data_IF_127661812986
#
_entry.id   IF_127661812986
#
_cell.length_a   1.000
_cell.length_b   1.000
_cell.length_c   1.000
_cell.angle_alpha   90.00
_cell.angle_beta   90.00
_cell.angle_gamma   90.00
#
_symmetry.space_group_name_H-M   'P 1'
#
loop_
_entity.id
_entity.type
_entity.pdbx_description
1 polymer ?
#
# COMPACT_ATOMS: atom_id res chain seq x y z
N UNK A 1 26.60 3.14 19.00
CA UNK A 1 25.61 3.96 18.68
C UNK A 1 25.91 5.24 18.27
N UNK A 2 27.03 6.10 18.71
CA UNK A 2 26.98 7.46 17.93
C UNK A 2 27.38 7.27 16.55
N UNK A 3 27.65 6.47 16.13
CA UNK A 3 28.27 5.87 14.75
C UNK A 3 26.71 5.91 13.91
N UNK A 4 26.04 5.08 14.48
CA UNK A 4 24.72 4.80 14.02
C UNK A 4 23.66 6.28 13.83
N UNK A 5 23.53 7.28 14.91
CA UNK A 5 23.04 8.33 14.58
C UNK A 5 23.48 9.40 13.64
N UNK A 6 25.31 9.49 13.70
CA UNK A 6 25.65 10.51 12.23
C UNK A 6 25.32 9.46 11.22
N UNK A 7 25.34 8.32 11.00
CA UNK A 7 25.11 7.94 9.71
C UNK A 7 23.84 8.01 8.89
N UNK A 8 22.66 8.23 10.19
CA UNK A 8 21.15 8.11 9.83
C UNK A 8 20.83 10.05 9.76
N UNK A 9 21.52 10.76 10.63
CA UNK A 9 21.35 12.13 10.49
C UNK A 9 22.19 12.79 9.25
N UNK A 10 23.35 12.28 8.83
CA UNK A 10 23.69 12.23 7.60
C UNK A 10 23.21 12.14 5.95
N UNK A 11 22.18 11.39 6.33
CA UNK A 11 21.25 10.91 5.72
C UNK A 11 19.98 11.49 5.00
N UNK A 12 20.01 12.60 6.40
CA UNK A 12 18.75 13.31 6.50
C UNK A 12 17.02 12.28 7.18
N UNK A 13 17.87 11.29 7.90
CA UNK A 13 16.49 10.99 7.99
C UNK A 13 15.55 11.48 9.20
N UNK A 14 16.27 12.08 10.21
CA UNK A 14 15.39 12.72 11.23
C UNK A 14 15.23 14.15 10.71
N UNK A 15 15.79 14.61 9.60
CA UNK A 15 15.12 16.00 9.36
C UNK A 15 13.88 16.16 8.38
N UNK A 16 12.69 16.72 9.29
CA UNK A 16 11.57 17.02 8.79
C UNK A 16 11.64 17.93 7.39
N UNK A 17 13.17 18.52 6.98
CA UNK A 17 12.49 19.25 6.11
C UNK A 17 13.06 18.47 4.38
N UNK A 18 13.90 17.73 4.77
CA UNK A 18 13.69 16.59 3.61
C UNK A 18 12.81 16.17 3.90
N UNK A 19 11.78 16.23 3.07
CA UNK A 19 10.64 15.78 2.07
C UNK A 19 11.37 15.02 0.89
N UNK A 20 11.55 14.00 1.07
CA UNK A 20 11.76 13.31 -0.84
C UNK A 20 11.73 14.25 -1.62
N UNK A 21 12.74 13.94 -2.31
CA UNK A 21 12.49 15.07 -3.76
C UNK A 21 12.12 14.40 -4.58
N UNK A 22 9.92 14.25 -4.01
CA UNK A 22 9.06 13.55 -5.05
C UNK A 22 8.87 14.96 -5.59
N UNK A 23 9.83 15.57 -6.77
CA UNK A 23 9.07 15.98 -8.08
C UNK A 23 7.89 15.22 -9.05
N UNK A 24 6.53 15.27 -9.27
CA UNK A 24 5.60 14.54 -9.54
C UNK A 24 6.48 14.09 -11.05
N UNK A 25 6.82 12.86 -11.11
CA UNK A 25 6.94 12.11 -12.17
C UNK A 25 6.07 12.46 -13.37
N UNK A 26 6.92 13.34 -14.34
CA UNK A 26 6.00 14.16 -15.16
C UNK A 26 5.92 13.49 -15.99
N UNK A 27 4.78 12.29 -16.41
CA UNK A 27 4.41 11.47 -17.29
C UNK A 27 3.58 12.44 -18.70
N UNK A 28 4.30 12.44 -19.95
CA UNK A 28 3.61 13.34 -20.89
C UNK A 28 2.11 12.87 -20.98
N UNK A 29 0.75 13.75 -21.00
CA UNK A 29 0.12 13.41 -21.23
C UNK A 29 -0.35 12.88 -22.58
N UNK A 30 -0.94 11.62 -22.00
CA UNK A 30 -1.76 10.38 -22.73
C UNK A 30 -2.52 10.86 -23.69
N UNK A 31 -2.02 10.62 -25.20
CA UNK A 31 -2.22 10.84 -26.03
C UNK A 31 -3.30 9.92 -26.71
N UNK A 32 -3.24 8.88 -26.08
CA UNK A 32 -3.67 7.70 -26.44
C UNK A 32 -5.54 7.42 -26.13
N UNK A 33 -6.35 8.34 -26.56
CA UNK A 33 -7.59 8.00 -25.70
C UNK A 33 -8.40 7.10 -26.33
N UNK A 34 -8.11 6.10 -27.78
CA UNK A 34 -8.58 5.28 -28.52
C UNK A 34 -7.44 3.84 -28.05
N UNK A 35 -6.68 4.23 -27.24
CA UNK A 35 -5.79 2.93 -26.57
C UNK A 35 -6.52 2.22 -26.07
N UNK A 36 -6.05 0.92 -25.51
CA UNK A 36 -6.11 -0.25 -24.64
C UNK A 36 -6.56 0.34 -23.46
N UNK A 37 -7.68 -0.38 -22.66
CA UNK A 37 -8.11 0.64 -21.16
C UNK A 37 -7.10 -0.47 -20.29
N UNK A 38 -6.32 0.28 -19.24
CA UNK A 38 -6.36 -0.11 -17.67
C UNK A 38 -7.02 0.17 -16.89
N UNK A 39 -8.22 -0.41 -16.21
CA UNK A 39 -8.77 -0.34 -15.17
C UNK A 39 -8.41 0.17 -13.59
N UNK A 40 -9.03 0.74 -13.21
CA UNK A 40 -8.73 0.56 -11.72
C UNK A 40 -9.40 0.78 -10.73
N UNK A 41 -10.00 -0.24 -9.84
CA UNK A 41 -11.26 -0.26 -8.85
C UNK A 41 -10.49 0.26 -7.86
N UNK A 42 -11.82 1.54 -7.58
CA UNK A 42 -11.02 2.30 -6.69
C UNK A 42 -11.72 2.19 -4.90
N UNK A 43 -10.80 1.67 -4.02
CA UNK A 43 -11.68 1.10 -2.87
C UNK A 43 -12.43 2.73 -1.77
N UNK A 44 -13.37 2.18 -2.10
CA UNK A 44 -14.07 3.64 -1.02
C UNK A 44 -13.35 3.55 0.22
N UNK A 45 -13.26 5.26 0.33
CA UNK A 45 -12.67 6.06 1.77
C UNK A 45 -11.28 5.49 1.51
N UNK A 46 -10.35 4.94 1.16
CA UNK A 46 -9.01 4.82 0.72
C UNK A 46 -8.41 5.22 -0.25
N UNK A 47 -8.60 6.63 -0.38
CA UNK A 47 -7.99 7.76 -1.88
C UNK A 47 -6.45 7.37 -1.85
N UNK A 48 -5.63 7.30 -0.99
CA UNK A 48 -4.06 6.09 -1.09
C UNK A 48 -4.10 5.02 -1.90
N UNK A 49 -4.90 3.99 -1.60
CA UNK A 49 -4.62 3.02 -2.15
C UNK A 49 -5.03 3.19 -3.79
N UNK A 50 -6.13 4.41 -4.28
CA UNK A 50 -6.72 4.27 -5.49
C UNK A 50 -5.43 5.21 -5.76
N UNK A 51 -4.39 6.16 -5.50
CA UNK A 51 -3.48 6.97 -5.94
C UNK A 51 -2.31 6.05 -6.30
N UNK A 52 -1.97 5.36 -5.40
CA UNK A 52 -0.65 4.18 -5.39
C UNK A 52 -1.37 3.54 -7.20
N UNK A 53 -2.44 2.70 -6.78
CA UNK A 53 -2.68 2.15 -8.55
C UNK A 53 -2.99 2.66 -9.56
N UNK A 54 -3.49 3.92 -9.28
CA UNK A 54 -3.81 4.83 -10.71
C UNK A 54 -2.31 5.51 -11.01
N UNK A 55 -1.55 5.09 -10.35
CA UNK A 55 0.44 5.87 -10.61
C UNK A 55 0.65 4.91 -11.50
N UNK A 56 0.47 3.48 -10.64
CA UNK A 56 1.09 2.39 -11.72
C UNK A 56 0.14 2.28 -12.46
N UNK A 57 -1.09 1.99 -12.61
CA UNK A 57 -1.61 1.98 -13.71
C UNK A 57 -0.72 2.98 -14.93
N UNK A 58 -0.91 4.38 -14.73
CA UNK A 58 -0.53 5.49 -15.73
C UNK A 58 0.45 4.92 -16.07
N UNK A 59 2.16 4.59 -15.34
CA UNK A 59 2.90 4.02 -15.59
C UNK A 59 2.90 2.46 -17.02
N UNK A 60 1.69 1.75 -16.48
CA UNK A 60 1.87 0.71 -17.57
C UNK A 60 1.47 0.71 -18.78
N UNK A 61 0.02 1.91 -18.50
CA UNK A 61 -0.23 2.68 -20.34
C UNK A 61 0.78 2.91 -21.28
N UNK A 62 1.39 3.39 -20.68
CA UNK A 62 2.67 4.16 -21.30
C UNK A 62 3.26 2.72 -22.24
N UNK A 63 3.46 2.00 -21.78
CA UNK A 63 4.35 1.06 -22.27
C UNK A 63 3.06 0.15 -23.23
N UNK A 64 1.78 0.56 -23.37
CA UNK A 64 1.42 -0.41 -24.42
C UNK A 64 0.10 0.75 -25.18
N UNK A 65 0.51 2.18 -24.75
CA UNK A 65 0.09 3.18 -25.66
C UNK A 65 -1.32 2.86 -25.25
N UNK A 66 -1.83 3.03 -23.98
CA UNK A 66 -3.08 2.77 -23.26
C UNK A 66 -3.42 4.01 -22.49
N UNK A 67 -5.26 3.78 -22.09
CA UNK A 67 -5.56 4.42 -21.49
C UNK A 67 -5.69 4.51 -19.78
N UNK A 68 -5.51 4.81 -18.81
CA UNK A 68 -6.63 4.70 -17.52
C UNK A 68 -7.34 5.24 -17.25
N UNK A 69 -8.64 4.24 -16.63
CA UNK A 69 -9.75 4.18 -16.04
C UNK A 69 -10.17 4.23 -14.61
N UNK A 70 -10.78 5.22 -13.65
CA UNK A 70 -11.05 4.66 -12.51
C UNK A 70 -12.04 4.19 -12.11
N UNK A 71 -12.83 3.42 -11.96
CA UNK A 71 -13.61 3.01 -11.20
C UNK A 71 -13.94 3.04 -9.77
N UNK A 72 -14.98 3.92 -9.20
CA UNK A 72 -15.16 4.58 -7.70
C UNK A 72 -16.89 4.16 -7.73
N UNK A 73 -16.55 3.91 -6.21
CA UNK A 73 -18.39 4.36 -5.75
C UNK A 73 -18.87 5.80 -5.16
N UNK A 74 -17.25 6.42 -5.03
CA UNK A 74 -17.59 7.83 -4.96
C UNK A 74 -17.78 9.09 -5.15
N UNK A 75 -17.91 10.46 -5.10
CA UNK A 75 -17.68 11.52 -6.11
C UNK A 75 -15.90 11.87 -5.63
N UNK A 76 -15.70 11.97 -6.72
CA UNK A 76 -14.21 12.19 -6.98
C UNK A 76 -13.78 13.49 -7.10
N UNK A 77 -12.68 14.03 -6.66
CA UNK A 77 -12.10 14.96 -7.16
C UNK A 77 -11.74 14.71 -8.62
N UNK A 78 -12.06 15.10 -9.53
CA UNK A 78 -12.32 15.05 -10.90
C UNK A 78 -10.25 15.20 -11.39
N UNK A 79 -9.93 16.68 -10.60
CA UNK A 79 -8.26 17.18 -10.61
C UNK A 79 -7.58 16.73 -10.11
N UNK A 80 -8.08 16.34 -8.64
CA UNK A 80 -6.97 15.21 -8.01
C UNK A 80 -6.85 13.73 -8.48
N UNK A 81 -7.85 13.38 -9.30
CA UNK A 81 -7.90 11.95 -9.77
C UNK A 81 -7.35 11.92 -10.78
N UNK A 82 -7.33 12.70 -11.74
CA UNK A 82 -6.54 12.97 -12.90
C UNK A 82 -4.98 13.28 -12.62
N UNK A 83 -4.54 14.57 -11.36
CA UNK A 83 -3.51 14.06 -11.22
C UNK A 83 -2.59 13.01 -10.45
N UNK A 84 -3.45 12.02 -9.81
CA UNK A 84 -3.00 10.46 -9.81
C UNK A 84 -3.03 9.60 -10.74
N UNK A 85 -3.50 9.88 -11.93
CA UNK A 85 -3.04 9.27 -13.17
C UNK A 85 -4.15 8.82 -13.99
N UNK A 86 -5.27 9.06 -13.60
CA UNK A 86 -6.64 8.43 -14.16
C UNK A 86 -7.10 9.57 -15.60
N UNK A 87 -7.21 9.29 -16.60
CA UNK A 87 -7.63 9.97 -17.56
C UNK A 87 -10.07 10.32 -17.45
N UNK A 88 -9.84 9.01 -16.96
CA UNK A 88 -11.75 9.02 -17.30
C UNK A 88 -11.82 8.30 -15.54
N UNK A 89 -13.17 8.58 -14.53
CA UNK A 89 -13.42 8.27 -13.61
C UNK A 89 -14.65 7.73 -14.28
N UNK A 90 -15.52 6.39 -14.09
CA UNK A 90 -16.13 5.44 -14.28
C UNK A 90 -17.13 5.59 -12.56
N UNK A 91 -18.13 6.91 -12.64
CA UNK A 91 -18.57 6.98 -11.24
C UNK A 91 -19.79 5.35 -10.78
N UNK A 92 -19.64 4.62 -9.90
CA UNK A 92 -20.90 3.46 -9.48
C UNK A 92 -21.63 3.89 -8.82
N UNK A 93 -22.92 4.40 -9.24
CA UNK A 93 -23.81 5.18 -8.06
C UNK A 93 -24.67 3.67 -7.72
N UNK A 94 -24.95 4.01 -6.27
CA UNK A 94 -25.56 2.93 -5.28
C UNK A 94 -24.23 1.99 -5.05
N UNK A 95 -23.20 1.87 -5.19
CA UNK A 95 -22.15 0.50 -5.48
C UNK A 95 -21.45 0.72 -4.16
N UNK A 96 -21.70 1.09 -3.55
CA UNK A 96 -21.48 1.33 -1.64
C UNK A 96 -20.93 -0.47 -1.27
N UNK A 97 -21.80 -1.26 -1.82
CA UNK A 97 -21.53 -2.78 -1.18
C UNK A 97 -20.62 -3.31 -2.28
N UNK A 98 -19.95 -4.27 -1.99
CA UNK A 98 -19.22 -4.95 -3.09
C UNK A 98 -19.77 -6.01 -3.84
N UNK A 99 -20.53 -6.05 -3.55
CA UNK A 99 -21.89 -7.14 -4.78
C UNK A 99 -22.14 -6.29 -5.64
N UNK A 100 -22.59 -5.46 -5.49
CA UNK A 100 -23.45 -4.23 -5.92
C UNK A 100 -22.33 -3.83 -7.34
N UNK A 101 -21.26 -2.97 -6.38
CA UNK A 101 -20.24 -2.53 -7.07
C UNK A 101 -19.57 -3.71 -7.76
N UNK A 102 -18.94 -4.76 -7.65
CA UNK A 102 -18.70 -5.48 -8.77
C UNK A 102 -19.71 -5.98 -9.62
N UNK A 103 -20.79 -6.13 -9.39
CA UNK A 103 -21.92 -6.35 -10.44
C UNK A 103 -22.19 -5.04 -11.60
N UNK A 104 -21.84 -3.72 -11.35
CA UNK A 104 -21.64 -2.61 -12.28
C UNK A 104 -20.55 -2.91 -12.63
N UNK A 105 -19.45 -3.06 -11.69
CA UNK A 105 -17.89 -2.47 -13.11
C UNK A 105 -17.89 -3.96 -13.83
N UNK A 106 -18.20 -4.88 -13.50
CA UNK A 106 -18.31 -6.18 -14.56
C UNK A 106 -19.24 -5.41 -15.89
N UNK A 107 -20.58 -5.47 -15.82
CA UNK A 107 -21.24 -4.93 -16.91
C UNK A 107 -20.15 -3.89 -17.91
N UNK A 108 -20.07 -3.02 -16.99
CA UNK A 108 -18.98 -1.93 -17.38
C UNK A 108 -17.94 -2.70 -18.08
N UNK A 109 -16.70 -3.71 -18.09
CA UNK A 109 -15.88 -3.69 -18.19
C UNK A 109 -16.35 -4.81 -19.56
N UNK A 110 -17.73 -5.49 -19.31
CA UNK A 110 -18.36 -6.09 -20.35
C UNK A 110 -18.01 -4.80 -21.55
N UNK A 111 -18.84 -4.29 -21.51
CA UNK A 111 -19.14 -2.84 -22.71
C UNK A 111 -18.26 -2.07 -23.53
N UNK A 112 -16.58 -2.12 -22.12
CA UNK A 112 -15.69 -1.34 -22.97
C UNK A 112 -13.93 -2.14 -23.23
N UNK A 113 -14.18 -3.45 -23.09
CA UNK A 113 -12.80 -4.62 -23.08
C UNK A 113 -11.66 -4.25 -22.31
N UNK A 114 -11.63 -3.72 -21.05
CA UNK A 114 -10.77 -3.34 -20.66
C UNK A 114 -9.21 -4.54 -20.78
N UNK A 115 -7.93 -4.41 -20.81
CA UNK A 115 -7.18 -5.15 -20.91
C UNK A 115 -6.80 -5.61 -19.77
N UNK A 116 -6.46 -4.54 -18.71
CA UNK A 116 -5.75 -4.75 -17.54
C UNK A 116 -7.04 -4.66 -16.47
N UNK A 117 -7.15 -5.09 -15.36
CA UNK A 117 -7.71 -4.61 -13.81
C UNK A 117 -7.19 -4.59 -13.06
N UNK A 118 -6.77 -3.34 -12.39
CA UNK A 118 -6.09 -3.67 -10.96
C UNK A 118 -7.21 -3.41 -9.71
N UNK A 119 -7.00 -3.77 -8.68
CA UNK A 119 -7.48 -4.08 -7.28
C UNK A 119 -6.50 -3.76 -5.73
N UNK A 120 -6.56 -2.96 -5.05
CA UNK A 120 -5.67 -3.08 -3.62
C UNK A 120 -5.59 -4.43 -3.63
N UNK A 121 -5.10 -5.24 -2.66
CA UNK A 121 -5.16 -6.10 -1.70
C UNK A 121 -5.74 -6.46 -0.55
N UNK A 122 -6.20 -5.71 -0.75
CA UNK A 122 -7.19 -4.77 0.89
C UNK A 122 -8.76 -5.82 0.78
N UNK A 123 -9.05 -6.47 1.66
CA UNK A 123 -10.39 -7.10 2.26
C UNK A 123 -11.62 -6.86 1.06
N UNK A 124 -12.09 -5.35 0.67
CA UNK A 124 -12.46 -4.85 -0.56
C UNK A 124 -12.22 -5.45 -1.80
N UNK A 125 -10.99 -5.01 -1.50
CA UNK A 125 -10.24 -4.94 -3.35
C UNK A 125 -10.13 -6.77 -3.70
N UNK A 126 -9.82 -7.39 -3.00
CA UNK A 126 -9.97 -8.87 -3.13
C UNK A 126 -11.28 -9.42 -3.46
N UNK A 127 -12.70 -9.08 -2.38
CA UNK A 127 -13.72 -9.41 -2.59
C UNK A 127 -13.96 -8.84 -4.08
N UNK A 128 -13.76 -8.01 -4.23
CA UNK A 128 -14.58 -7.10 -5.69
C UNK A 128 -13.61 -7.64 -6.80
N UNK A 129 -12.84 -7.83 -6.91
CA UNK A 129 -11.81 -8.07 -7.78
C UNK A 129 -12.29 -9.79 -7.88
N UNK A 130 -12.09 -10.94 -7.19
CA UNK A 130 -12.49 -11.86 -6.99
C UNK A 130 -14.18 -12.03 -7.87
N UNK A 131 -14.94 -11.69 -7.35
CA UNK A 131 -16.42 -11.78 -7.84
C UNK A 131 -16.45 -11.55 -9.26
N UNK A 132 -15.70 -9.82 -9.95
CA UNK A 132 -15.98 -10.01 -11.27
C UNK A 132 -14.79 -11.08 -12.09
N UNK A 133 -13.44 -11.09 -11.68
CA UNK A 133 -13.30 -12.41 -12.03
C UNK A 133 -13.90 -13.39 -12.59
N UNK A 134 -14.08 -14.36 -10.84
CA UNK A 134 -15.22 -15.78 -11.45
C UNK A 134 -16.43 -14.94 -12.84
N UNK A 135 -16.57 -13.99 -12.56
CA UNK A 135 -18.28 -13.72 -13.60
C UNK A 135 -17.81 -13.40 -14.98
N UNK A 136 -16.67 -13.23 -14.98
CA UNK A 136 -16.20 -13.09 -16.55
C UNK A 136 -14.75 -14.25 -17.39
N UNK A 137 -14.83 -15.23 -16.06
CA UNK A 137 -13.97 -16.14 -16.48
C UNK A 137 -12.43 -15.39 -17.07
N UNK A 138 -11.87 -14.47 -16.35
CA UNK A 138 -10.61 -13.63 -16.09
C UNK A 138 -9.77 -14.43 -15.09
N UNK A 139 -8.26 -14.31 -15.63
CA UNK A 139 -7.48 -14.55 -14.41
C UNK A 139 -7.30 -13.32 -13.31
N UNK A 140 -7.42 -14.05 -11.97
CA UNK A 140 -7.14 -13.00 -11.17
C UNK A 140 -5.54 -13.58 -10.54
N UNK A 141 -4.44 -12.61 -10.37
CA UNK A 141 -3.39 -12.94 -9.37
C UNK A 141 -3.61 -11.86 -8.19
N UNK A 142 -3.44 -12.74 -7.29
CA UNK A 142 -3.63 -12.05 -6.12
C UNK A 142 -2.00 -11.67 -5.21
N UNK A 143 -2.42 -10.60 -4.34
CA UNK A 143 -1.47 -10.23 -3.71
C UNK A 143 0.29 -10.05 -4.45
N UNK A 144 -0.01 -9.49 -5.43
CA UNK A 144 1.14 -8.95 -6.00
C UNK A 144 1.99 -8.21 -5.30
N UNK A 145 3.94 -7.72 -5.90
CA UNK A 145 4.52 -6.86 -5.44
C UNK A 145 4.78 -5.97 -6.06
N UNK A 146 5.15 -6.15 -7.73
CA UNK A 146 5.38 -5.79 -8.65
C UNK A 146 4.87 -6.13 -9.92
N UNK A 147 4.41 -4.78 -11.26
CA UNK A 147 3.89 -5.46 -12.22
C UNK A 147 5.01 -4.51 -13.01
N UNK A 148 4.56 -5.32 -14.47
CA UNK A 148 5.44 -4.73 -15.65
C UNK A 148 4.67 -5.32 -16.90
N UNK A 149 4.96 -4.55 -18.32
CA UNK A 149 4.54 -5.40 -19.55
C UNK A 149 5.81 -5.93 -20.03
N UNK A 150 5.64 -7.05 -20.45
CA UNK A 150 6.62 -7.65 -21.68
C UNK A 150 5.73 -8.18 -22.44
N UNK A 151 6.39 -7.56 -23.84
CA UNK A 151 5.73 -8.20 -25.33
C UNK A 151 3.91 -7.70 -25.33
N UNK A 152 3.81 -6.87 -24.43
CA UNK A 152 2.34 -6.72 -24.25
C UNK A 152 1.26 -7.89 -23.22
N UNK A 153 2.26 -8.53 -22.76
CA UNK A 153 1.75 -9.37 -21.66
C UNK A 153 1.87 -8.57 -20.03
N UNK A 154 1.03 -8.98 -19.52
CA UNK A 154 1.11 -8.21 -18.22
C UNK A 154 1.95 -9.35 -17.39
N UNK A 155 2.79 -8.91 -16.34
CA UNK A 155 3.76 -9.89 -15.55
C UNK A 155 3.20 -9.28 -14.01
N UNK A 156 2.74 -10.22 -13.63
CA UNK A 156 2.70 -9.84 -11.91
C UNK A 156 3.39 -10.67 -11.01
N UNK A 157 4.38 -9.84 -10.65
CA UNK A 157 5.62 -10.74 -9.57
C UNK A 157 4.50 -10.67 -8.08
N UNK A 158 5.25 -12.04 -7.33
CA UNK A 158 4.64 -12.30 -6.08
C UNK A 158 5.76 -12.89 -5.53
N UNK A 159 5.74 -12.97 -4.46
CA UNK A 159 6.48 -13.31 -3.58
C UNK A 159 6.15 -14.61 -3.21
N UNK A 160 7.03 -15.32 -3.20
CA UNK A 160 6.72 -17.08 -2.96
C UNK A 160 7.70 -17.54 -1.86
N UNK A 161 7.97 -18.64 -1.11
CA UNK A 161 8.34 -19.48 -0.77
C UNK A 161 9.16 -18.54 0.77
N UNK A 162 7.90 -17.79 1.53
CA UNK A 162 8.45 -16.84 2.16
C UNK A 162 9.19 -15.71 1.83
N UNK A 163 9.11 -15.08 1.17
CA UNK A 163 9.69 -14.01 0.33
C UNK A 163 11.26 -14.44 -0.35
N UNK A 164 11.73 -15.64 0.05
CA UNK A 164 12.92 -15.97 -0.64
C UNK A 164 13.05 -15.79 -2.04
N UNK A 165 11.78 -16.22 -2.50
CA UNK A 165 11.73 -16.10 -4.21
C UNK A 165 10.50 -15.12 -4.73
N UNK A 166 10.89 -14.60 -5.87
CA UNK A 166 10.21 -13.97 -6.70
C UNK A 166 9.72 -14.55 -7.62
N UNK A 167 8.37 -15.09 -8.04
CA UNK A 167 7.39 -15.75 -8.76
C UNK A 167 6.66 -14.72 -9.83
N UNK A 168 7.28 -14.88 -11.10
CA UNK A 168 6.62 -14.27 -12.36
C UNK A 168 5.16 -14.64 -12.65
N UNK A 169 4.17 -14.22 -12.32
CA UNK A 169 2.55 -14.97 -12.98
C UNK A 169 2.03 -13.86 -14.03
N UNK A 170 1.98 -14.64 -15.24
CA UNK A 170 1.25 -14.57 -16.72
C UNK A 170 -0.31 -15.01 -17.05
N UNK A 171 -1.36 -14.34 -17.34
CA UNK A 171 -2.70 -14.58 -17.36
C UNK A 171 -2.76 -14.95 -18.94
N UNK A 172 -3.09 -15.76 -19.19
CA UNK A 172 -3.80 -15.94 -20.72
C UNK A 172 -5.22 -15.55 -20.79
N UNK A 173 -5.67 -14.91 -20.31
CA UNK A 173 -7.47 -14.31 -19.92
C UNK A 173 -7.42 -13.03 -20.99
N UNK A 174 -8.38 -12.76 -22.09
CA UNK A 174 -8.44 -11.36 -22.35
C UNK A 174 -8.18 -10.33 -21.58
N UNK A 175 -9.33 -10.55 -20.57
CA UNK A 175 -8.47 -9.64 -19.16
C UNK A 175 -8.30 -9.90 -18.31
N UNK A 176 -6.39 -9.34 -17.71
CA UNK A 176 -5.71 -9.81 -17.24
C UNK A 176 -6.36 -9.01 -15.68
N UNK A 177 -6.38 -9.42 -14.05
CA UNK A 177 -6.68 -9.02 -13.30
C UNK A 177 -5.50 -8.69 -12.52
N UNK A 178 -5.38 -8.00 -11.73
CA UNK A 178 -4.37 -7.89 -10.23
C UNK A 178 -5.08 -7.37 -9.25
N UNK A 179 -4.55 -8.12 -8.02
CA UNK A 179 -4.41 -7.46 -6.93
C UNK A 179 -3.71 -7.35 -6.48
N UNK A 180 -2.97 -5.46 -5.65
CA UNK A 180 -1.64 -5.43 -5.55
C UNK A 180 -1.81 -4.91 -4.34
N UNK A 181 -0.54 -5.07 -3.76
CA UNK A 181 -0.56 -5.11 -2.37
C UNK A 181 -0.18 -3.29 -1.62
N UNK A 182 -1.14 -3.05 -1.00
CA UNK A 182 -1.02 -1.70 -0.74
C UNK A 182 0.34 -1.16 -0.18
N UNK A 183 1.08 -0.18 -0.32
CA UNK A 183 2.31 0.14 -0.26
C UNK A 183 3.29 -0.56 -0.81
N UNK A 184 3.29 -1.02 -1.58
CA UNK A 184 4.46 -1.36 -2.40
C UNK A 184 4.43 -0.12 -3.59
N UNK A 185 3.96 0.76 -4.24
CA UNK A 185 4.00 1.57 -4.98
C UNK A 185 3.90 2.97 -4.38
N UNK A 186 4.71 3.53 -4.01
CA UNK A 186 4.43 5.04 -3.57
C UNK A 186 3.41 5.60 -4.30
N UNK A 187 2.79 6.41 -3.03
CA UNK A 187 1.60 6.98 -3.43
C UNK A 187 1.99 9.03 -3.99
N UNK A 188 2.29 9.21 -5.52
CA UNK A 188 2.77 10.43 -6.18
C UNK A 188 1.84 11.24 -6.81
N UNK A 189 1.77 11.90 -7.13
CA UNK A 189 1.53 13.33 -8.10
C UNK A 189 2.00 13.02 -9.36
N UNK A 190 1.65 11.97 -10.44
CA UNK A 190 2.35 11.86 -11.77
C UNK A 190 1.91 12.54 -12.97
N UNK A 191 1.16 13.44 -12.40
CA UNK A 191 0.71 14.59 -13.36
C UNK A 191 0.45 16.34 -12.87
N UNK A 192 1.07 16.83 -13.76
CA UNK A 192 0.74 18.32 -13.17
C UNK A 192 -1.12 18.65 -13.17
N UNK A 193 -1.14 19.38 -12.32
CA UNK A 193 -2.41 20.05 -12.14
C UNK A 193 -2.59 20.95 -12.97
N UNK A 194 -3.97 21.08 -13.91
CA UNK A 194 -4.43 21.82 -15.18
C UNK A 194 -5.57 21.07 -15.54
N UNK A 195 -5.99 19.80 -15.96
CA UNK A 195 -6.97 19.07 -16.83
C UNK A 195 -7.86 18.52 -15.34
N UNK A 196 -8.69 17.97 -15.68
CA UNK A 196 -10.09 16.83 -14.53
C UNK A 196 -9.90 15.86 -15.61
N UNK A 197 -9.92 14.85 -15.07
CA UNK A 197 -10.54 13.32 -15.81
C UNK A 197 -12.18 13.68 -16.48
N UNK A 198 -12.21 13.40 -17.04
CA UNK A 198 -13.70 13.00 -18.09
C UNK A 198 -14.62 11.85 -16.62
N UNK A 199 -16.01 12.08 -16.39
CA UNK A 199 -16.83 11.82 -16.04
C UNK A 199 -17.81 11.04 -16.32
N UNK A 200 -17.84 9.69 -16.20
CA UNK A 200 -19.29 8.94 -16.96
C UNK A 200 -19.92 8.13 -15.72
N UNK A 201 -21.00 7.65 -15.75
CA UNK A 201 -21.36 7.33 -14.38
C UNK A 201 -22.36 5.98 -15.21
N UNK A 202 -22.29 5.07 -14.00
CA UNK A 202 -22.61 3.72 -13.81
C UNK A 202 -23.72 3.51 -12.91
N UNK A 203 -25.31 3.13 -12.92
CA UNK A 203 -25.90 2.85 -11.80
C UNK A 203 -25.78 1.05 -11.70
N UNK A 204 -25.49 0.83 -10.44
CA UNK A 204 -25.19 -0.39 -9.82
C UNK A 204 -26.88 -0.51 -8.92
N UNK A 205 -27.10 -1.76 -9.36
CA UNK A 205 -28.72 -2.52 -9.26
C UNK A 205 -28.39 -3.04 -8.10
N UNK A 206 -29.46 -2.55 -6.85
CA UNK A 206 -29.04 -3.15 -5.59
C UNK A 206 -29.73 -4.59 -5.57
N UNK A 207 -29.25 -5.76 -5.29
CA UNK A 207 -29.66 -6.94 -5.31
C UNK A 207 -30.53 -7.11 -3.58
N UNK A 208 -30.70 -6.61 -3.58
CA UNK A 208 -31.31 -6.53 -2.16
C UNK A 208 -30.78 -7.42 -1.15
N UNK A 209 -29.60 -8.35 -0.93
CA UNK A 209 -29.36 -9.74 -0.17
C UNK A 209 -28.46 -9.22 0.83
N UNK A 210 -27.99 -7.55 0.66
CA UNK A 210 -26.84 -7.23 1.61
C UNK A 210 -27.67 -6.06 2.14
N UNK A 211 -27.94 -5.84 3.22
CA UNK A 211 -28.56 -4.14 4.12
C UNK A 211 -27.27 -4.22 5.12
N UNK A 212 -26.91 -2.75 5.09
CA UNK A 212 -25.85 -2.22 5.86
C UNK A 212 -26.89 -1.58 6.97
N UNK A 213 -26.88 -2.00 8.17
CA UNK A 213 -27.32 -2.05 9.09
C UNK A 213 -26.41 -0.27 10.16
N UNK A 214 -25.08 -0.48 10.25
CA UNK A 214 -24.33 0.41 10.46
C UNK A 214 -22.77 0.28 9.70
N UNK A 215 -22.01 1.39 9.82
CA UNK A 215 -20.64 1.36 8.97
C UNK A 215 -20.56 2.36 9.66
N UNK A 216 -18.60 2.01 10.33
CA UNK A 216 -17.51 2.96 11.16
C UNK A 216 -16.74 3.33 10.85
N UNK A 217 -15.61 4.28 10.73
CA UNK A 217 -14.65 4.08 10.27
C UNK A 217 -13.46 3.49 10.92
N UNK A 218 -12.29 2.69 10.74
CA UNK A 218 -11.65 2.60 11.83
C UNK A 218 -9.68 3.53 11.01
N UNK A 219 -9.84 4.54 12.21
CA UNK A 219 -9.51 5.76 11.72
C UNK A 219 -7.39 5.43 12.44
N UNK A 220 -7.65 4.33 13.29
CA UNK A 220 -6.10 3.76 13.36
C UNK A 220 -5.35 3.21 11.70
N UNK A 221 -6.03 2.66 11.04
CA UNK A 221 -5.94 2.10 9.47
C UNK A 221 -4.81 3.10 9.24
N UNK A 222 -5.34 4.57 9.26
CA UNK A 222 -5.13 5.22 7.97
C UNK A 222 -3.88 6.14 8.67
N UNK A 223 -4.03 6.28 9.83
CA UNK A 223 -2.70 6.88 10.89
C UNK A 223 -1.03 5.62 10.17
N UNK A 224 -1.80 4.45 10.19
CA UNK A 224 -0.05 3.50 10.22
C UNK A 224 0.54 3.86 8.66
N UNK A 225 -0.64 3.85 7.74
CA UNK A 225 -0.39 4.20 6.46
C UNK A 225 0.43 5.71 6.36
N UNK A 226 -0.54 6.68 6.83
CA UNK A 226 0.47 7.84 6.56
C UNK A 226 1.18 8.21 7.43
N UNK A 227 1.73 7.26 8.66
CA UNK A 227 3.15 7.86 9.62
C UNK A 227 4.28 7.95 8.56
N UNK A 228 4.94 9.11 8.71
CA UNK A 228 6.43 8.99 8.52
C UNK A 228 7.64 8.14 8.71
N UNK A 229 7.01 8.20 10.22
CA UNK A 229 7.95 7.32 11.22
C UNK A 229 7.31 6.36 11.97
N UNK A 230 7.62 5.21 11.92
CA UNK A 230 6.79 4.30 12.62
C UNK A 230 7.91 3.22 13.46
N UNK A 231 7.62 3.07 14.57
CA UNK A 231 8.36 2.05 15.72
C UNK A 231 7.06 0.44 15.65
N UNK A 232 8.52 -0.17 15.31
CA UNK A 232 7.46 -1.43 15.27
C UNK A 232 8.56 -2.73 16.30
N UNK A 233 7.21 -2.45 17.32
CA UNK A 233 7.78 -3.60 18.69
C UNK A 233 7.57 -5.32 18.22
N UNK A 234 8.50 -5.52 18.76
CA UNK A 234 8.53 -6.94 18.62
C UNK A 234 8.32 -7.75 20.18
N UNK A 235 8.14 -9.40 20.49
CA UNK A 235 8.39 -10.10 21.58
C UNK A 235 9.14 -9.72 22.44
N UNK A 236 10.72 -8.72 22.61
CA UNK A 236 11.55 -8.60 22.95
C UNK A 236 10.90 -7.28 24.21
N UNK A 237 10.19 -6.34 23.76
CA UNK A 237 9.18 -5.43 24.29
C UNK A 237 8.39 -6.41 25.46
N UNK A 238 8.48 -6.04 26.77
CA UNK A 238 7.07 -6.55 27.57
C UNK A 238 6.26 -5.68 28.45
N UNK A 239 5.06 -5.92 28.49
CA UNK A 239 3.89 -5.05 28.62
C UNK A 239 3.84 -3.97 29.26
N UNK A 240 4.94 -3.59 30.52
CA UNK A 240 4.91 -3.01 31.56
C UNK A 240 6.40 -1.73 31.24
N UNK A 241 6.90 -2.40 29.20
CA UNK A 241 7.71 -1.42 29.34
C UNK A 241 7.32 -0.49 27.89
N UNK A 242 6.65 -0.52 27.84
CA UNK A 242 5.46 0.28 26.59
C UNK A 242 5.83 1.09 26.92
N UNK A 243 5.58 1.91 28.26
CA UNK A 243 5.51 3.43 28.63
C UNK A 243 6.74 4.04 28.10
N UNK A 244 7.74 3.32 27.69
CA UNK A 244 9.33 3.82 27.83
C UNK A 244 8.98 4.00 26.11
N UNK A 245 8.34 2.90 25.25
CA UNK A 245 8.40 3.03 23.74
C UNK A 245 7.54 3.96 23.41
N UNK A 246 6.24 4.13 24.03
CA UNK A 246 5.01 5.04 23.55
C UNK A 246 6.08 6.82 24.38
N UNK A 247 6.69 7.30 25.01
CA UNK A 247 7.69 8.21 25.33
C UNK A 247 8.90 8.59 23.92
N UNK A 248 9.43 7.62 23.78
CA UNK A 248 10.52 7.64 22.63
C UNK A 248 9.65 7.58 21.14
N UNK A 249 8.39 6.86 20.62
CA UNK A 249 7.59 7.13 19.66
C UNK A 249 7.14 8.65 19.40
N UNK A 250 6.80 8.93 20.69
CA UNK A 250 6.32 10.66 21.07
C UNK A 250 7.07 11.84 20.66
N UNK A 251 8.43 11.60 20.87
CA UNK A 251 9.72 12.39 20.41
C UNK A 251 9.90 12.98 19.00
N UNK A 252 9.24 11.44 18.33
CA UNK A 252 10.25 11.10 17.26
C UNK A 252 8.25 11.22 15.82
N UNK A 253 7.44 11.42 16.90
CA UNK A 253 5.88 11.80 16.17
C UNK A 253 5.53 10.47 15.26
N UNK A 254 5.87 9.58 16.00
CA UNK A 254 6.21 8.73 15.20
C UNK A 254 4.86 7.64 16.09
N UNK A 255 4.07 6.42 15.07
CA UNK A 255 3.10 5.47 15.41
C UNK A 255 3.97 4.11 15.58
N UNK A 256 2.81 4.04 16.43
CA UNK A 256 3.21 2.75 17.08
C UNK A 256 2.85 1.07 16.14
N UNK A 257 3.54 0.57 15.75
CA UNK A 257 3.15 -0.93 15.36
C UNK A 257 3.82 -2.09 16.14
N UNK A 258 3.00 -3.28 15.82
CA UNK A 258 3.93 -4.29 16.27
C UNK A 258 3.48 -6.18 15.22
N UNK A 259 4.77 -7.32 15.92
CA UNK A 259 4.39 -7.75 15.04
C UNK A 259 2.91 -8.77 15.35
N UNK A 260 2.81 -9.91 14.85
CA UNK A 260 1.53 -10.88 14.86
C UNK A 260 1.57 -11.46 16.44
N UNK A 261 2.70 -11.29 17.33
CA UNK A 261 2.72 -11.91 18.31
C UNK A 261 2.43 -10.95 19.43
N UNK A 262 2.50 -9.93 19.16
CA UNK A 262 2.15 -8.59 19.72
C UNK A 262 1.13 -8.49 20.01
N UNK A 263 0.57 -8.31 18.90
CA UNK A 263 -1.10 -7.71 18.61
C UNK A 263 -2.01 -9.57 19.33
N UNK A 264 -0.96 -10.38 19.09
CA UNK A 264 -2.45 -11.99 19.43
C UNK A 264 -2.27 -11.88 20.54
N UNK A 265 -0.67 -11.26 21.84
CA UNK A 265 -0.96 -10.83 23.27
C UNK A 265 -1.98 -9.95 23.92
N UNK A 266 -2.62 -8.82 22.55
CA UNK A 266 -3.19 -7.90 23.10
C UNK A 266 -2.35 -6.39 23.62
N UNK A 267 -1.44 -6.94 23.11
CA UNK A 267 -0.43 -5.48 23.92
C UNK A 267 -0.61 -4.16 22.38
N UNK A 268 -0.94 -4.45 21.83
CA UNK A 268 -1.09 -3.36 20.89
C UNK A 268 -2.43 -4.17 19.61
N UNK A 269 -3.39 -3.55 19.35
CA UNK A 269 -4.71 -3.60 18.49
C UNK A 269 -4.21 -4.08 17.52
N UNK A 270 -5.19 -5.48 16.89
CA UNK A 270 -4.62 -5.96 15.56
C UNK A 270 -4.84 -4.96 14.27
N UNK A 271 -5.16 -3.67 14.33
CA UNK A 271 -5.58 -2.77 13.51
C UNK A 271 -3.76 -2.27 13.08
N UNK A 272 -2.87 -2.47 14.47
CA UNK A 272 -1.60 -1.64 14.50
C UNK A 272 -0.66 -3.08 13.86
N UNK A 273 -1.24 -4.09 13.40
CA UNK A 273 -0.24 -5.43 13.30
C UNK A 273 0.61 -5.41 11.92
N UNK A 274 1.46 -5.44 11.47
CA UNK A 274 2.26 -5.62 10.01
C UNK A 274 3.08 -6.96 9.90
N UNK A 275 3.11 -6.98 8.72
CA UNK A 275 3.54 -7.90 7.77
C UNK A 275 2.19 -8.95 7.16
N UNK A 276 2.34 -10.08 6.94
CA UNK A 276 2.02 -11.08 5.29
C UNK A 276 0.50 -10.79 6.20
N UNK A 277 0.14 -11.29 7.87
CA UNK A 277 -1.36 -11.60 8.39
C UNK A 277 -2.00 -9.93 8.71
N UNK A 278 -0.57 -9.46 8.41
CA UNK A 278 -1.40 -7.91 9.04
C UNK A 278 -1.19 -6.63 8.00
N UNK A 279 -0.57 -5.50 8.23
CA UNK A 279 -0.66 -4.86 6.90
C UNK A 279 0.62 -4.58 6.43
N UNK A 280 1.27 -3.90 5.15
CA UNK A 280 2.17 -3.54 4.73
C UNK A 280 2.19 -1.83 4.55
N UNK A 281 3.27 -1.53 4.69
CA UNK A 281 3.60 0.07 4.95
C UNK A 281 4.64 0.14 4.84
N UNK A 282 5.12 2.14 4.12
CA UNK A 282 5.85 2.44 3.45
C UNK A 282 6.49 3.82 3.91
N UNK A 283 7.04 3.88 5.48
CA UNK A 283 7.37 4.87 5.91
C UNK A 283 8.47 5.50 5.90
N UNK A 284 9.07 6.39 5.80
CA UNK A 284 10.53 7.58 5.93
C UNK A 284 11.47 6.53 6.69
N UNK A 285 11.26 6.13 7.80
CA UNK A 285 11.81 5.52 8.72
C UNK A 285 10.99 4.75 9.56
N UNK A 286 11.59 3.27 9.60
CA UNK A 286 10.63 2.15 10.46
C UNK A 286 11.89 1.60 11.27
N UNK A 287 11.88 2.01 12.95
CA UNK A 287 12.50 1.46 13.67
C UNK A 287 12.16 0.11 14.30
N UNK A 288 12.73 -0.91 14.18
CA UNK A 288 12.39 -1.99 14.28
C UNK A 288 13.33 -2.83 15.74
N UNK A 289 12.39 -2.55 17.23
CA UNK A 289 12.48 -2.75 18.25
C UNK A 289 12.22 -4.43 19.51
N UNK A 290 13.63 -4.67 19.52
CA UNK A 290 13.19 -6.25 19.84
C UNK A 290 12.43 -7.19 19.29
N UNK A 291 12.05 -6.94 17.87
CA UNK A 291 12.02 -7.58 16.78
C UNK A 291 12.32 -8.85 16.33
N UNK A 292 12.45 -10.02 16.11
CA UNK A 292 13.52 -10.62 15.33
C UNK A 292 13.53 -10.42 14.28
N UNK A 293 12.71 -9.94 13.05
CA UNK A 293 12.75 -9.69 11.80
C UNK A 293 12.60 -10.88 11.21
N UNK A 294 11.79 -11.37 11.76
CA UNK A 294 11.03 -12.89 10.64
C UNK A 294 10.47 -12.57 9.19
N UNK A 295 10.48 -13.16 8.49
CA UNK A 295 10.14 -12.51 7.17
C UNK A 295 8.99 -12.26 7.05
N UNK A 296 8.16 -13.09 7.68
CA UNK A 296 6.00 -12.70 7.82
C UNK A 296 6.28 -11.15 8.27
N UNK A 297 6.90 -10.50 9.20
CA UNK A 297 6.93 -9.08 9.59
C UNK A 297 7.56 -8.48 8.39
N UNK A 298 9.00 -8.47 7.97
CA UNK A 298 9.50 -7.70 7.54
C UNK A 298 8.92 -7.52 6.26
N UNK A 299 8.36 -8.59 5.10
CA UNK A 299 7.34 -8.24 4.00
C UNK A 299 6.74 -7.00 4.66
N UNK A 300 6.00 -6.70 5.75
CA UNK A 300 5.22 -5.73 5.65
C UNK A 300 5.88 -4.60 6.03
N UNK A 301 7.00 -4.40 5.66
CA UNK A 301 7.73 -2.94 5.95
C UNK A 301 9.30 -2.63 5.00
N UNK A 302 8.66 -3.70 4.13
CA UNK A 302 10.01 -3.39 3.28
C UNK A 302 9.73 -2.36 1.89
N UNK A 303 8.72 -1.25 2.40
CA UNK A 303 8.45 -0.41 1.49
C UNK A 303 9.32 1.25 1.66
N UNK A 304 9.84 0.54 3.15
CA UNK A 304 10.06 1.97 4.26
C UNK A 304 11.47 2.21 3.56
N UNK A 305 11.63 3.77 3.19
CA UNK A 305 12.81 4.07 2.67
C UNK A 305 14.40 4.20 3.98
N UNK A 306 13.90 3.87 4.78
CA UNK A 306 15.38 3.33 5.47
C UNK A 306 14.94 2.73 7.10
N UNK A 307 15.74 1.22 7.17
CA UNK A 307 14.94 0.35 8.49
C UNK A 307 16.41 0.32 9.81
N UNK A 308 15.76 0.98 10.81
CA UNK A 308 17.19 0.71 11.64
C UNK A 308 16.48 -0.19 12.94
N UNK A 309 17.40 -1.38 13.05
CA UNK A 309 17.11 -2.17 13.88
C UNK A 309 17.96 -2.34 15.14
N UNK A 310 17.60 -2.38 16.59
CA UNK A 310 17.69 -2.75 17.31
C UNK A 310 17.27 -4.28 18.31
N UNK A 311 18.47 -4.77 18.19
CA UNK A 311 18.51 -6.59 18.66
C UNK A 311 19.49 -6.81 19.74
N UNK A 312 19.71 -7.33 20.81
CA UNK A 312 20.45 -7.97 21.43
C UNK A 312 21.30 -9.09 20.76
N UNK A 313 20.28 -10.02 19.53
CA UNK A 313 20.84 -11.08 19.49
C UNK A 313 21.27 -10.51 18.09
N UNK A 314 23.07 -10.59 17.90
CA UNK A 314 23.61 -10.50 16.53
C UNK A 314 22.82 -10.82 15.46
N UNK A 315 22.52 -12.31 15.84
CA UNK A 315 22.28 -13.35 13.99
C UNK A 315 20.63 -13.00 14.06
N UNK A 316 20.22 -12.46 14.83
CA UNK A 316 18.73 -11.85 14.65
C UNK A 316 18.41 -11.58 12.82
N UNK A 317 17.88 -11.98 12.53
CA UNK A 317 17.12 -12.23 10.72
C UNK A 317 17.00 -10.51 10.07
N UNK A 318 16.50 -9.80 11.18
CA UNK A 318 16.09 -8.18 10.92
C UNK A 318 17.16 -7.82 10.88
N UNK A 319 18.92 -8.06 11.24
CA UNK A 319 20.04 -6.83 10.79
C UNK A 319 19.99 -7.58 9.34
N UNK A 320 19.70 -8.53 8.27
CA UNK A 320 20.07 -8.74 6.99
C UNK A 320 19.03 -8.25 6.11
N UNK A 321 18.25 -7.37 7.09
CA UNK A 321 16.85 -6.25 6.37
C UNK A 321 16.91 -4.95 6.48
N UNK A 322 17.99 -4.53 7.68
CA UNK A 322 18.15 -3.45 7.55
C UNK A 322 19.33 -2.64 7.30
N UNK A 323 19.15 -1.75 6.96
CA UNK A 323 20.27 -0.29 6.64
C UNK A 323 20.96 0.27 8.16
N UNK A 324 20.63 0.43 9.00
CA UNK A 324 21.36 0.39 10.41
C UNK A 324 21.14 -0.62 11.21
N UNK A 325 21.77 -1.04 12.14
CA UNK A 325 22.04 -1.88 13.02
C UNK A 325 22.41 -1.62 14.42
N UNK A 326 21.79 -1.56 15.53
CA UNK A 326 22.61 -1.66 17.08
C UNK A 326 21.94 -2.88 17.81
N UNK A 327 23.43 -3.59 17.84
CA UNK A 327 23.48 -4.71 18.48
C UNK A 327 23.51 -4.32 19.82
N UNK A 328 22.67 -4.62 20.78
CA UNK A 328 22.31 -4.25 22.25
C UNK A 328 20.84 -3.79 22.89
N UNK A 329 20.72 -4.07 23.94
CA UNK A 329 19.14 -3.51 24.60
C UNK A 329 19.24 -2.40 24.35
N UNK A 330 17.58 -2.74 24.07
CA UNK A 330 16.94 -1.11 23.15
C UNK A 330 16.88 -0.25 24.56
N UNK A 331 16.57 -0.97 25.79
CA UNK A 331 16.98 -0.08 26.79
C UNK A 331 17.84 0.63 26.76
N UNK A 332 18.85 0.52 26.55
CA UNK A 332 19.97 1.56 26.93
C UNK A 332 20.29 2.29 25.20
N UNK A 333 19.07 1.87 24.08
CA UNK A 333 19.86 2.65 23.19
C UNK A 333 18.68 3.69 23.06
N UNK A 334 17.43 3.22 23.35
CA UNK A 334 16.20 4.70 23.01
C UNK A 334 16.55 5.78 23.92
N UNK A 335 17.22 5.64 25.24
CA UNK A 335 17.43 6.75 25.97
C UNK A 335 18.69 7.92 25.24
N UNK A 336 19.47 7.23 24.50
CA UNK A 336 20.60 7.89 23.80
C UNK A 336 20.24 8.57 22.51
N UNK A 337 19.29 7.81 22.47
CA UNK A 337 18.67 8.19 21.13
C UNK A 337 17.74 9.29 21.06
N UNK A 338 16.63 9.04 21.91
CA UNK A 338 15.90 10.30 22.72
C UNK A 338 16.72 11.63 22.97
N UNK A 339 17.83 11.38 23.61
CA UNK A 339 18.58 12.91 23.49
C UNK A 339 19.12 13.00 23.03
N UNK A 340 19.60 12.35 21.68
CA UNK A 340 19.74 13.22 20.91
C UNK A 340 18.67 13.65 19.54
N UNK A 341 17.89 13.44 19.64
CA UNK A 341 16.61 13.87 18.88
C UNK A 341 15.78 15.12 19.65
N UNK A 342 16.11 15.42 20.91
CA UNK A 342 15.79 16.35 21.55
C UNK A 342 16.29 17.53 21.44
#
# INVERSE_FOLDING_TARGET
MEAAFYALSGRGVFDRSASAVDGPIIVPENSWADGPIISVLCEPYRPKFSQELLGCALSLSGSIKGRTVAISAQTEDLAEVWSWGADEVVRVEGGMIEEDFAAAAKEWAKAHGPVIMLAPASYWGREVASRIAASLGAGLTGDAIDLEIDSGRLIAWKSACGDSQHVAIISDSPLQMVTLRPGVYRSTKTRIAGKKAVQTTVVAKNRGRVQVESAWRDDDWDLLAKADVVVGVGAGVKEEEYGQIREFAAVLKAELAGTRKVTDLGLLPKSRQIGITGRSISPRLYIAVGLSGKLNHMVGVRGADTILAINTNRDAPVFGSCDFGIVGDWRDALPLLTKWLS
#
